data_IF_798927559304
#
_entry.id   IF_798927559304
#
_cell.length_a   1.000
_cell.length_b   1.000
_cell.length_c   1.000
_cell.angle_alpha   90.00
_cell.angle_beta   90.00
_cell.angle_gamma   90.00
#
_symmetry.space_group_name_H-M   'P 1'
#
loop_
_entity.id
_entity.type
_entity.pdbx_description
1 polymer ?
#
# COMPACT_ATOMS: atom_id res chain seq x y z
N UNK A 1 9.62 1.14 -18.52
CA UNK A 1 10.84 0.30 -18.91
C UNK A 1 11.45 -0.05 -17.46
N UNK A 2 11.31 -1.58 -17.32
CA UNK A 2 12.70 -2.12 -16.44
C UNK A 2 13.27 -3.23 -17.59
N UNK A 3 14.80 -2.40 -17.92
CA UNK A 3 15.94 -3.09 -18.53
C UNK A 3 16.31 -4.33 -17.61
N UNK A 4 15.97 -5.58 -17.97
CA UNK A 4 16.86 -6.99 -18.25
C UNK A 4 17.89 -6.92 -16.61
N UNK A 5 16.67 -7.84 -15.90
CA UNK A 5 17.60 -8.67 -15.33
C UNK A 5 18.94 -8.18 -14.07
N UNK A 6 18.55 -6.76 -13.49
CA UNK A 6 19.51 -6.32 -12.50
C UNK A 6 18.65 -6.89 -11.18
N UNK A 7 18.73 -7.65 -10.21
CA UNK A 7 18.28 -7.16 -9.11
C UNK A 7 18.65 -6.41 -8.48
N UNK A 8 17.99 -5.26 -8.75
CA UNK A 8 18.89 -4.18 -7.40
C UNK A 8 18.38 -4.72 -6.13
N UNK A 9 18.95 -5.19 -4.95
CA UNK A 9 19.45 -5.44 -3.97
C UNK A 9 18.98 -3.49 -3.22
N UNK A 10 17.68 -3.60 -2.71
CA UNK A 10 17.42 -2.32 -2.35
C UNK A 10 17.25 -2.19 -0.98
N UNK A 11 18.35 -1.45 -0.59
CA UNK A 11 18.37 -1.32 0.94
C UNK A 11 17.19 -1.29 2.00
N UNK A 12 16.63 -1.68 2.90
CA UNK A 12 15.97 -2.01 4.04
C UNK A 12 15.94 -1.04 4.37
N UNK A 13 14.93 -0.16 4.14
CA UNK A 13 14.56 0.70 4.76
C UNK A 13 13.75 0.73 5.85
N UNK A 14 14.14 1.54 7.18
CA UNK A 14 13.54 1.17 8.16
C UNK A 14 11.90 1.89 8.01
N UNK A 15 11.08 1.29 8.30
CA UNK A 15 9.45 1.58 7.96
C UNK A 15 9.09 1.40 9.07
N UNK A 16 8.33 2.62 9.92
CA UNK A 16 7.30 2.00 10.74
C UNK A 16 5.68 1.93 10.57
N UNK A 17 5.28 0.91 11.20
CA UNK A 17 3.68 0.80 10.77
C UNK A 17 3.37 1.22 12.56
N UNK A 18 2.45 2.30 11.92
CA UNK A 18 1.49 2.85 13.26
C UNK A 18 0.72 1.70 13.75
N UNK A 19 -0.44 1.54 12.55
CA UNK A 19 -1.88 0.92 13.03
C UNK A 19 -2.02 -0.22 11.94
N UNK A 20 -2.49 -1.15 12.18
CA UNK A 20 -3.64 -1.93 11.44
C UNK A 20 -4.85 -2.10 11.97
N UNK A 21 -6.10 -1.90 10.98
CA UNK A 21 -7.18 -2.13 11.85
C UNK A 21 -8.31 -3.04 10.23
N UNK A 22 -9.26 -2.76 10.92
CA UNK A 22 -10.51 -3.38 9.98
C UNK A 22 -10.21 -4.49 8.85
N UNK A 23 -9.63 -5.70 9.87
CA UNK A 23 -9.00 -6.83 8.74
C UNK A 23 -9.88 -7.64 8.46
N UNK A 24 -10.75 -8.10 7.45
CA UNK A 24 -11.41 -8.72 6.69
C UNK A 24 -10.65 -9.77 6.24
N UNK A 25 -11.06 -11.08 6.23
CA UNK A 25 -10.31 -12.04 5.97
C UNK A 25 -12.04 -12.94 5.29
N UNK A 26 -11.98 -12.96 3.84
CA UNK A 26 -13.20 -13.93 2.82
C UNK A 26 -12.27 -14.91 1.94
N UNK A 27 -12.64 -15.88 1.63
CA UNK A 27 -12.06 -16.60 1.21
C UNK A 27 -10.69 -16.52 0.86
N UNK A 28 -9.92 -16.48 0.02
CA UNK A 28 -8.20 -15.97 -0.47
C UNK A 28 -8.44 -14.60 -0.69
N UNK A 29 -9.21 -13.83 0.03
CA UNK A 29 -8.89 -11.91 0.16
C UNK A 29 -8.78 -11.94 1.33
N UNK A 30 -7.82 -11.30 1.33
CA UNK A 30 -6.89 -10.27 2.75
C UNK A 30 -7.46 -9.26 2.78
N UNK A 31 -8.39 -7.93 3.61
CA UNK A 31 -8.08 -6.91 3.14
C UNK A 31 -8.15 -6.09 4.83
N UNK A 32 -7.67 -4.94 4.62
CA UNK A 32 -7.50 -4.04 6.38
C UNK A 32 -6.72 -2.66 6.07
N UNK A 33 -6.76 -1.76 6.80
CA UNK A 33 -6.48 -0.79 6.79
C UNK A 33 -5.01 -0.72 7.55
N UNK A 34 -3.94 0.27 6.65
CA UNK A 34 -2.88 0.25 7.07
C UNK A 34 -2.53 1.94 7.73
N UNK A 35 -2.11 2.28 8.63
CA UNK A 35 -0.92 3.52 8.86
C UNK A 35 0.18 3.40 8.93
N UNK A 36 1.08 3.95 8.47
CA UNK A 36 2.54 3.26 8.18
C UNK A 36 3.21 5.04 7.98
N UNK A 37 4.69 5.19 7.91
CA UNK A 37 5.48 6.14 7.88
C UNK A 37 5.88 6.04 5.87
N UNK A 38 6.14 7.68 5.65
CA UNK A 38 6.45 7.78 4.44
C UNK A 38 7.50 6.85 3.85
N UNK A 39 7.70 6.41 2.48
CA UNK A 39 8.13 5.69 1.81
C UNK A 39 8.35 3.79 2.23
N UNK A 40 6.96 3.89 2.41
CA UNK A 40 6.69 2.43 2.85
C UNK A 40 5.94 1.83 1.64
N UNK A 41 6.55 1.15 0.98
CA UNK A 41 5.70 0.42 -0.13
C UNK A 41 4.54 -1.08 0.46
N UNK A 42 3.63 -0.61 -0.26
CA UNK A 42 2.39 -1.59 0.77
C UNK A 42 2.44 -3.22 -0.21
N UNK A 43 2.58 -2.97 -1.46
CA UNK A 43 3.30 -3.91 -2.49
C UNK A 43 4.05 -5.03 -1.31
N UNK A 44 5.09 -4.35 -0.98
CA UNK A 44 6.25 -4.99 -0.19
C UNK A 44 5.21 -5.95 1.09
N UNK A 45 4.68 -5.26 1.85
CA UNK A 45 3.98 -5.66 2.89
C UNK A 45 2.85 -6.59 2.29
N UNK A 46 2.27 -6.68 1.14
CA UNK A 46 1.60 -7.91 0.85
C UNK A 46 2.28 -8.98 0.37
N UNK A 47 2.93 -8.76 -0.26
CA UNK A 47 4.26 -9.72 -0.77
C UNK A 47 4.66 -10.88 0.34
N UNK A 48 5.02 -9.75 1.68
CA UNK A 48 6.02 -10.69 2.90
C UNK A 48 4.62 -11.15 3.52
N UNK A 49 3.84 -10.50 3.89
CA UNK A 49 2.79 -11.51 4.42
C UNK A 49 2.20 -12.55 3.79
N UNK A 50 1.72 -12.55 2.29
CA UNK A 50 1.33 -13.88 1.83
C UNK A 50 2.84 -14.89 1.54
N UNK A 51 3.93 -13.97 1.49
CA UNK A 51 5.41 -15.54 1.90
C UNK A 51 5.28 -16.16 3.30
N UNK A 52 5.19 -15.36 4.82
CA UNK A 52 4.66 -16.11 5.66
C UNK A 52 3.50 -16.59 5.97
N UNK A 53 2.57 -16.67 5.13
CA UNK A 53 1.70 -17.58 4.94
C UNK A 53 1.52 -18.92 4.20
N UNK A 54 2.61 -18.93 3.03
CA UNK A 54 2.84 -19.60 2.45
C UNK A 54 2.15 -20.05 1.15
N UNK A 55 1.30 -18.91 0.93
CA UNK A 55 0.07 -18.64 -0.27
C UNK A 55 0.78 -17.52 -1.15
N UNK A 56 1.61 -17.16 -0.43
CA UNK A 56 2.02 -15.90 -1.64
C UNK A 56 0.77 -14.45 -1.69
N UNK A 57 1.26 -13.36 -1.96
CA UNK A 57 -0.15 -12.26 -1.29
C UNK A 57 0.19 -10.70 -2.20
N UNK A 58 0.01 -11.21 -3.50
CA UNK A 58 -0.10 -10.20 -4.32
C UNK A 58 -0.87 -9.17 -4.36
N UNK A 59 -0.83 -7.56 -4.22
CA UNK A 59 -1.25 -6.84 -4.11
C UNK A 59 -3.02 -6.73 -4.93
N UNK A 60 -3.55 -6.60 -4.72
CA UNK A 60 -5.48 -6.42 -5.60
C UNK A 60 -5.67 -5.17 -6.09
N UNK A 61 -5.73 -4.62 -4.16
CA UNK A 61 -6.67 -3.10 -4.71
C UNK A 61 -5.71 -2.30 -3.68
N UNK A 62 -5.57 -1.18 -4.05
CA UNK A 62 -5.41 0.00 -2.76
C UNK A 62 -5.86 0.78 -2.98
N UNK A 63 -5.99 1.86 -1.85
CA UNK A 63 -6.88 3.16 -2.27
C UNK A 63 -6.19 3.45 -1.12
N UNK A 64 -5.77 4.72 -0.48
CA UNK A 64 -4.82 5.66 0.16
C UNK A 64 -5.72 6.67 0.66
N UNK A 65 -6.36 6.45 2.12
CA UNK A 65 -7.52 6.95 2.50
C UNK A 65 -6.86 8.60 3.24
N UNK A 66 -6.10 8.80 3.51
CA UNK A 66 -5.12 9.48 3.72
C UNK A 66 -3.51 10.06 3.38
N UNK A 67 -2.90 11.34 3.30
CA UNK A 67 -1.78 11.75 3.50
C UNK A 67 -1.41 12.94 4.61
N UNK A 68 -0.85 12.38 5.73
CA UNK A 68 -1.01 13.65 6.71
C UNK A 68 -2.64 14.39 7.04
N UNK A 69 -2.34 15.64 6.88
CA UNK A 69 -3.74 16.02 7.37
C UNK A 69 -4.90 16.00 5.96
N UNK A 70 -4.76 15.01 5.06
CA UNK A 70 -5.38 15.88 3.75
C UNK A 70 -6.01 13.61 3.76
N UNK A 71 -7.45 13.83 3.28
CA UNK A 71 -8.33 12.76 3.63
C UNK A 71 -8.92 12.37 2.35
N UNK A 72 -8.72 11.61 1.51
CA UNK A 72 -10.11 11.24 0.36
C UNK A 72 -11.21 11.56 0.36
N UNK A 73 -11.67 11.80 1.56
CA UNK A 73 -12.76 12.40 1.54
C UNK A 73 -13.71 13.56 1.05
N UNK A 74 -12.09 14.34 1.47
CA UNK A 74 -12.01 15.67 1.02
C UNK A 74 -11.11 16.26 -0.58
N UNK A 75 -11.17 14.88 -1.12
CA UNK A 75 -10.28 14.96 -2.23
C UNK A 75 -11.23 15.60 -3.32
N UNK A 76 -10.73 16.23 -4.22
CA UNK A 76 -11.90 16.11 -5.57
C UNK A 76 -10.92 15.71 -7.22
N UNK A 77 -11.78 15.28 -7.56
CA UNK A 77 -11.39 15.02 -9.31
C UNK A 77 -10.63 16.22 -9.56
N UNK A 78 -9.62 16.07 -10.52
CA UNK A 78 -9.00 16.79 -11.54
C UNK A 78 -9.72 17.85 -12.10
N UNK A 79 -10.91 17.41 -12.57
CA UNK A 79 -11.47 17.60 -13.35
C UNK A 79 -12.33 18.72 -12.88
N UNK A 80 -12.56 18.66 -11.91
CA UNK A 80 -13.80 19.84 -10.88
C UNK A 80 -12.58 20.87 -10.87
N UNK A 81 -11.53 20.85 -10.78
CA UNK A 81 -10.78 22.03 -10.08
C UNK A 81 -10.93 23.19 -11.63
N UNK A 82 -11.25 24.55 -11.05
CA UNK A 82 -11.33 25.43 -12.17
C UNK A 82 -10.20 25.69 -12.65
N UNK A 83 -9.62 25.79 -13.81
CA UNK A 83 -8.67 25.82 -14.45
C UNK A 83 -8.60 27.66 -14.59
N UNK A 84 -7.44 28.04 -13.94
CA UNK A 84 -6.95 29.93 -13.86
C UNK A 84 -6.38 30.07 -15.35
#
# INVERSE_FOLDING_TARGET
MQEKGKTIEKEAKDIKIYKILNIVVENAFVSFEISCSKGTYIRSIARDLGKKLGCGGPLVELVRLSQGKFKIKDAKKVDDVPKE
#
